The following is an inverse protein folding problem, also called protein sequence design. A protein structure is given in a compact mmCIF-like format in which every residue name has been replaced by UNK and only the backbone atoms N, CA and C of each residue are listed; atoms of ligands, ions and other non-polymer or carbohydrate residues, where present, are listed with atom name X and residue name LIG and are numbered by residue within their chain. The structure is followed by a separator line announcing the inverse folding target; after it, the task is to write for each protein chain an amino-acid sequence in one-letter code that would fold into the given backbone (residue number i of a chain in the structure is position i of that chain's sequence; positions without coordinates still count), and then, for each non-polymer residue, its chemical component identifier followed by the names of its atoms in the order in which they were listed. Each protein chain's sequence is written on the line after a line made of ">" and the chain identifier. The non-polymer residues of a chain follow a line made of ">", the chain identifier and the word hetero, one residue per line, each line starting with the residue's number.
data_IF_807058890697
#
_entry.id   IF_807058890697
#
_cell.length_a   1.000
_cell.length_b   1.000
_cell.length_c   1.000
_cell.angle_alpha   90.00
_cell.angle_beta   90.00
_cell.angle_gamma   90.00
#
_symmetry.space_group_name_H-M   'P 1'
#
loop_
_entity.id
_entity.type
_entity.pdbx_description
1 polymer ?
#
# COMPACT_ATOMS: atom_id res chain seq x y z
N UNK A 1 -7.72 -34.46 7.43
CA UNK A 1 -8.01 -33.09 6.64
C UNK A 1 -6.46 -32.70 6.69
N UNK A 2 -5.78 -32.69 4.94
CA UNK A 2 -4.47 -32.04 5.44
C UNK A 2 -4.25 -31.06 4.93
N UNK A 3 -3.34 -30.09 5.53
CA UNK A 3 -3.18 -29.05 6.20
C UNK A 3 -2.45 -28.62 4.23
N UNK A 4 -2.85 -27.49 3.13
CA UNK A 4 -2.61 -27.51 2.02
C UNK A 4 -1.32 -25.87 2.47
N UNK A 5 -0.06 -26.28 2.28
CA UNK A 5 0.56 -25.09 2.85
C UNK A 5 0.90 -24.44 1.18
N UNK A 6 0.13 -23.44 1.08
CA UNK A 6 0.36 -22.68 0.05
C UNK A 6 1.79 -21.68 0.10
N UNK A 7 2.47 -22.07 -1.16
CA UNK A 7 3.75 -21.43 -0.94
C UNK A 7 3.79 -20.09 -2.37
N UNK A 8 3.42 -18.75 -1.72
CA UNK A 8 2.90 -17.90 -3.04
C UNK A 8 4.52 -18.09 -4.00
N UNK A 9 4.40 -17.86 -5.31
CA UNK A 9 5.29 -17.47 -6.10
C UNK A 9 6.58 -16.73 -5.38
N UNK A 10 7.65 -16.53 -5.85
CA UNK A 10 8.72 -15.79 -5.72
C UNK A 10 9.38 -15.41 -6.97
N UNK A 11 9.89 -14.45 -7.26
CA UNK A 11 10.65 -14.38 -8.22
C UNK A 11 12.49 -14.11 -7.94
N UNK A 12 12.58 -13.70 -6.36
CA UNK A 12 14.02 -13.95 -6.28
C UNK A 12 13.92 -13.64 -4.96
N UNK A 13 14.89 -12.73 -4.02
CA UNK A 13 14.86 -12.92 -2.96
C UNK A 13 14.16 -11.58 -2.44
N UNK A 14 13.64 -12.04 -1.15
CA UNK A 14 12.64 -10.63 -0.98
C UNK A 14 13.79 -9.93 0.03
N UNK A 15 13.59 -8.32 -0.44
CA UNK A 15 14.30 -7.34 0.01
C UNK A 15 13.68 -6.60 1.66
N UNK A 16 11.75 -6.24 1.30
CA UNK A 16 11.40 -5.90 2.32
C UNK A 16 9.75 -6.39 1.52
N UNK A 17 9.25 -6.31 2.42
CA UNK A 17 7.51 -6.48 2.60
C UNK A 17 6.74 -5.54 3.94
N UNK A 18 5.71 -5.20 3.18
CA UNK A 18 4.83 -4.89 4.06
C UNK A 18 3.59 -5.43 4.16
N UNK A 19 2.99 -5.45 5.48
CA UNK A 19 1.63 -6.44 6.02
C UNK A 19 2.30 -7.96 5.58
N UNK A 20 0.78 -8.35 6.34
CA UNK A 20 0.75 -10.33 5.89
C UNK A 20 -0.03 -10.38 4.67
N UNK A 21 -0.07 -11.54 3.98
CA UNK A 21 -1.20 -11.94 2.30
C UNK A 21 -2.02 -12.59 2.67
N UNK A 22 -2.55 -11.89 3.46
CA UNK A 22 -3.95 -13.12 3.97
C UNK A 22 -5.78 -11.97 3.68
N UNK A 23 -5.30 -11.28 2.28
CA UNK A 23 -6.57 -10.51 1.83
C UNK A 23 -7.19 -9.51 2.69
N UNK A 24 -6.82 -8.95 3.94
CA UNK A 24 -7.09 -7.99 4.74
C UNK A 24 -6.05 -6.81 4.42
N UNK A 25 -7.10 -5.80 5.49
CA UNK A 25 -5.81 -4.26 5.71
C UNK A 25 -5.82 -4.68 7.44
N UNK A 26 -6.39 -5.63 8.18
CA UNK A 26 -6.65 -5.28 9.67
C UNK A 26 -5.67 -4.93 10.56
N UNK A 27 -4.22 -5.78 9.57
CA UNK A 27 -2.82 -5.65 10.78
C UNK A 27 -2.68 -3.80 10.89
N UNK A 28 -2.98 -3.22 9.34
CA UNK A 28 -2.60 -2.08 9.54
C UNK A 28 -3.48 -0.78 10.59
N UNK A 29 -2.67 0.40 10.83
CA UNK A 29 -3.10 0.98 11.67
C UNK A 29 -4.24 1.75 11.14
N UNK A 30 -5.09 1.11 11.74
CA UNK A 30 -6.22 2.15 12.24
C UNK A 30 -6.40 3.02 13.06
N UNK A 31 -6.71 4.52 13.57
CA UNK A 31 -6.66 5.53 13.94
C UNK A 31 -7.74 5.28 14.94
N UNK A 32 -7.09 6.23 16.18
CA UNK A 32 -8.98 6.49 17.14
C UNK A 32 -10.02 7.27 16.46
N UNK A 33 -11.21 7.40 16.56
CA UNK A 33 -12.25 7.71 16.43
C UNK A 33 -12.49 9.32 16.28
N UNK A 34 -13.02 10.34 16.03
CA UNK A 34 -12.75 11.63 16.51
C UNK A 34 -13.80 11.45 17.43
N UNK A 35 -13.36 11.99 18.80
CA UNK A 35 -14.17 11.95 20.21
C UNK A 35 -15.68 12.48 19.66
N UNK A 36 -15.99 13.18 19.04
CA UNK A 36 -17.33 13.92 18.95
C UNK A 36 -17.87 12.78 18.60
N UNK A 37 -18.05 11.83 17.92
CA UNK A 37 -18.75 11.26 16.61
C UNK A 37 -18.40 9.33 17.22
N UNK A 38 -18.28 9.43 18.55
CA UNK A 38 -17.11 8.22 19.05
C UNK A 38 -18.48 7.11 19.46
N UNK A 39 -18.63 6.07 18.87
CA UNK A 39 -18.90 4.48 18.73
C UNK A 39 -18.54 3.84 20.15
N UNK A 40 -19.72 3.71 21.13
CA UNK A 40 -18.98 3.40 22.67
C UNK A 40 -18.78 1.51 22.40
N UNK A 41 -19.54 1.06 21.36
CA UNK A 41 -19.55 -0.38 20.77
C UNK A 41 -17.93 -0.92 20.53
N UNK A 42 -17.49 -0.06 19.88
CA UNK A 42 -15.58 -0.59 19.02
C UNK A 42 -14.76 0.48 20.10
N UNK A 43 -15.09 0.88 20.84
CA UNK A 43 -13.59 1.34 22.22
C UNK A 43 -13.14 0.02 22.57
N UNK A 44 -11.84 0.05 22.38
CA UNK A 44 -10.98 -0.99 23.30
C UNK A 44 -11.91 -2.52 22.09
N UNK A 45 -11.83 -2.65 21.25
CA UNK A 45 -12.42 -3.59 20.40
C UNK A 45 -11.06 -3.80 18.89
N UNK A 46 -11.05 -5.34 18.78
CA UNK A 46 -10.08 -6.05 17.73
C UNK A 46 -10.47 -5.00 16.37
N UNK A 47 -12.40 -5.29 16.39
CA UNK A 47 -12.76 -4.16 15.09
C UNK A 47 -13.16 -2.95 15.19
N UNK A 48 -11.87 -2.11 16.00
CA UNK A 48 -11.93 -0.47 15.81
C UNK A 48 -12.29 0.13 14.24
N UNK A 49 -11.84 -0.46 13.20
CA UNK A 49 -12.26 -0.34 11.86
C UNK A 49 -13.76 -0.04 11.72
N UNK A 50 -14.40 -0.34 12.77
CA UNK A 50 -16.01 0.13 12.86
C UNK A 50 -16.26 1.00 12.65
N UNK A 51 -15.80 1.74 13.63
CA UNK A 51 -15.78 3.44 14.16
C UNK A 51 -15.98 3.80 12.50
N UNK A 52 -17.21 5.05 12.87
CA UNK A 52 -17.75 5.84 11.45
C UNK A 52 -16.61 6.57 11.07
N UNK A 53 -16.53 7.49 10.19
CA UNK A 53 -15.51 8.20 9.49
C UNK A 53 -14.05 8.24 9.99
N UNK A 54 -13.79 7.19 10.38
CA UNK A 54 -11.84 7.16 10.26
C UNK A 54 -11.48 6.76 9.25
N UNK A 55 -12.03 7.13 7.59
CA UNK A 55 -10.93 7.26 6.31
C UNK A 55 -10.71 8.77 6.64
N UNK A 56 -11.57 10.04 7.52
CA UNK A 56 -11.29 11.56 7.11
C UNK A 56 -10.53 11.55 8.44
N UNK A 57 -9.83 10.56 8.67
CA UNK A 57 -8.88 11.16 9.84
C UNK A 57 -7.97 11.09 9.42
N UNK A 58 -7.45 10.59 8.28
CA UNK A 58 -6.29 10.31 7.08
C UNK A 58 -6.14 11.82 6.80
N UNK A 59 -7.22 13.15 7.20
CA UNK A 59 -7.05 14.51 6.96
C UNK A 59 -5.98 15.01 8.07
N UNK A 60 -6.75 14.91 9.20
CA UNK A 60 -6.34 14.88 10.81
C UNK A 60 -5.04 14.92 11.06
N UNK A 61 -4.25 13.33 10.77
CA UNK A 61 -3.21 13.16 11.01
C UNK A 61 -2.08 13.61 10.03
N UNK A 62 -2.54 13.84 8.84
CA UNK A 62 -1.60 13.83 7.34
C UNK A 62 -2.07 15.29 6.50
N UNK A 63 -2.02 16.79 7.54
CA UNK A 63 -2.64 17.81 6.96
C UNK A 63 -1.94 18.08 6.22
N UNK A 64 -0.55 17.92 5.79
CA UNK A 64 0.40 18.72 5.10
C UNK A 64 1.08 17.64 4.37
N UNK A 65 1.47 16.72 4.74
CA UNK A 65 2.21 15.50 3.54
C UNK A 65 1.30 14.48 3.90
N UNK A 66 1.46 13.94 3.02
CA UNK A 66 1.38 12.47 3.22
C UNK A 66 2.04 11.36 3.37
N UNK A 67 1.48 9.94 3.98
CA UNK A 67 2.53 9.07 4.25
C UNK A 67 3.63 8.94 3.90
N UNK A 68 4.82 8.73 5.13
CA UNK A 68 5.86 8.66 4.33
C UNK A 68 6.02 7.05 5.13
N UNK A 69 6.74 6.08 4.74
CA UNK A 69 7.31 4.52 5.36
C UNK A 69 8.41 4.42 4.65
N UNK A 70 9.33 4.26 6.26
CA UNK A 70 10.66 3.82 5.80
C UNK A 70 10.79 2.43 6.08
N UNK A 71 11.00 1.14 5.59
CA UNK A 71 11.76 0.42 5.54
C UNK A 71 12.52 0.16 6.41
N UNK A 72 12.21 -0.92 7.67
CA UNK A 72 13.33 -1.06 8.77
C UNK A 72 13.26 -0.16 10.02
N UNK A 73 12.66 0.64 9.52
CA UNK A 73 12.25 1.91 10.72
C UNK A 73 11.05 2.07 11.14
N UNK A 74 10.23 1.96 9.96
CA UNK A 74 8.60 1.87 10.75
C UNK A 74 8.05 0.92 10.46
N UNK A 75 6.59 0.66 11.86
CA UNK A 75 5.72 -0.61 11.76
C UNK A 75 4.60 -0.56 11.34
N UNK A 76 4.61 -0.92 10.14
CA UNK A 76 3.04 -1.31 8.99
C UNK A 76 2.49 -1.07 10.19
N UNK A 77 2.05 -1.97 11.70
CA UNK A 77 0.68 -1.98 12.32
C UNK A 77 0.48 -0.40 12.88
N UNK A 78 2.01 -0.08 12.88
CA UNK A 78 1.50 1.80 13.38
C UNK A 78 1.40 2.76 12.55
N UNK A 79 2.46 3.18 11.33
CA UNK A 79 2.68 3.92 10.58
C UNK A 79 2.50 3.62 9.14
N UNK A 80 1.53 2.27 8.88
CA UNK A 80 1.09 2.69 7.62
C UNK A 80 -0.24 2.50 8.14
N UNK A 81 -1.00 3.46 7.57
CA UNK A 81 -2.53 3.81 6.98
C UNK A 81 -3.49 3.13 6.84
N UNK A 82 -4.53 2.38 7.13
CA UNK A 82 -4.95 1.18 6.71
C UNK A 82 -6.00 1.35 5.92
N UNK A 83 -6.22 3.09 5.00
CA UNK A 83 -6.87 2.79 3.88
C UNK A 83 -6.35 4.33 3.32
N UNK A 84 -5.47 4.07 2.34
CA UNK A 84 -5.34 5.13 1.32
C UNK A 84 -6.38 5.76 0.54
N UNK A 85 -6.87 7.25 1.11
CA UNK A 85 -7.97 7.95 0.99
C UNK A 85 -7.49 9.48 0.44
N UNK A 86 -8.57 10.10 -0.60
CA UNK A 86 -8.20 11.62 -0.43
C UNK A 86 -8.08 12.02 0.60
N UNK A 87 -7.14 13.21 0.77
CA UNK A 87 -6.72 14.71 1.70
C UNK A 87 -8.36 15.14 1.01
N UNK A 88 -9.55 15.55 2.38
CA UNK A 88 -10.21 16.88 2.40
C UNK A 88 -8.85 18.24 2.44
N UNK A 89 -9.63 18.91 1.72
CA UNK A 89 -9.09 20.54 0.82
C UNK A 89 -10.03 21.08 2.01
N UNK A 90 -9.47 22.25 2.47
CA UNK A 90 -10.34 24.07 3.00
C UNK A 90 -11.31 24.28 2.28
N UNK A 91 -11.25 24.05 1.06
CA UNK A 91 -12.40 23.77 0.41
C UNK A 91 -13.88 22.84 0.68
N UNK A 92 -13.38 22.12 1.09
CA UNK A 92 -14.54 20.81 1.20
C UNK A 92 -14.20 19.88 -0.32
N UNK A 93 -13.33 20.47 -0.86
CA UNK A 93 -12.64 19.60 -1.87
C UNK A 93 -12.04 18.86 -1.88
N UNK A 94 -11.64 17.56 -2.45
CA UNK A 94 -10.80 16.05 -2.11
C UNK A 94 -9.21 16.40 -3.01
N UNK A 95 -8.03 16.16 -2.71
CA UNK A 95 -6.80 16.17 -3.13
C UNK A 95 -6.65 14.42 -2.96
N UNK A 96 -5.73 14.25 -4.62
CA UNK A 96 -5.20 12.76 -4.55
C UNK A 96 -3.98 12.78 -3.31
N UNK A 97 -3.48 11.66 -3.07
CA UNK A 97 -2.45 11.41 -2.09
C UNK A 97 -1.00 9.99 -2.63
N UNK A 98 0.01 10.95 -2.23
CA UNK A 98 0.84 9.91 -2.42
C UNK A 98 1.51 9.64 -1.46
N UNK A 99 1.62 8.40 -1.31
CA UNK A 99 2.56 7.60 -0.54
C UNK A 99 3.82 6.95 -0.31
N UNK A 100 4.96 7.45 0.22
CA UNK A 100 6.51 7.12 0.27
C UNK A 100 6.50 5.81 0.91
N UNK A 101 7.51 4.96 0.10
CA UNK A 101 7.91 3.78 0.73
C UNK A 101 9.94 4.03 0.58
N UNK A 102 10.14 4.35 1.59
CA UNK A 102 11.70 4.67 1.26
C UNK A 102 12.36 3.17 1.91
N UNK A 103 13.44 3.25 1.30
CA UNK A 103 14.23 1.94 1.56
C UNK A 103 15.71 1.93 0.51
N UNK A 104 16.78 1.29 1.64
CA UNK A 104 18.29 0.83 0.90
C UNK A 104 18.26 -0.09 0.72
N UNK A 105 18.69 0.22 -1.00
CA UNK A 105 19.35 -0.69 -1.65
C UNK A 105 20.54 -1.06 -1.63
N UNK A 106 21.65 -2.38 -1.58
CA UNK A 106 22.81 -2.51 -1.84
C UNK A 106 23.10 -3.18 -2.85
N UNK A 107 24.43 -2.90 -3.63
CA UNK A 107 24.73 -4.35 -4.74
C UNK A 107 23.08 -3.98 -6.01
N UNK A 108 23.09 -2.71 -6.01
CA UNK A 108 22.40 -2.34 -7.05
C UNK A 108 22.66 -3.46 -8.45
N UNK A 109 22.02 -4.04 -8.72
CA UNK A 109 21.83 -4.86 -10.26
C UNK A 109 21.64 -4.02 -11.40
N UNK A 110 21.56 -3.04 -11.72
CA UNK A 110 20.84 -2.24 -13.03
C UNK A 110 20.56 -2.99 -14.02
N UNK A 111 21.25 -3.94 -14.91
CA UNK A 111 20.77 -4.22 -15.55
C UNK A 111 19.84 -5.75 -15.35
N UNK A 112 19.13 -5.38 -14.75
CA UNK A 112 18.40 -7.06 -14.09
C UNK A 112 16.77 -6.21 -13.60
N UNK A 113 16.03 -7.02 -13.50
CA UNK A 113 14.39 -6.66 -13.35
C UNK A 113 14.22 -6.95 -11.93
N UNK A 114 13.86 -6.31 -11.01
CA UNK A 114 12.99 -6.09 -10.15
C UNK A 114 11.73 -6.48 -9.80
N UNK A 115 11.03 -7.55 -8.85
CA UNK A 115 9.85 -7.55 -9.09
C UNK A 115 9.13 -6.59 -7.96
N UNK A 116 8.06 -5.78 -7.91
CA UNK A 116 6.97 -5.35 -6.75
C UNK A 116 5.72 -5.73 -7.09
N UNK A 117 5.55 -6.53 -5.84
CA UNK A 117 4.06 -7.36 -5.71
C UNK A 117 3.46 -6.16 -4.98
N UNK A 118 1.84 -5.88 -5.36
CA UNK A 118 1.06 -4.96 -4.52
C UNK A 118 -0.20 -6.14 -4.73
N UNK A 119 -0.57 -6.17 -3.51
CA UNK A 119 -1.69 -7.02 -2.84
C UNK A 119 -2.87 -5.60 -2.60
N UNK A 120 -3.45 -5.78 -2.97
CA UNK A 120 -4.98 -4.81 -2.26
C UNK A 120 -5.84 -6.08 -1.67
N UNK A 121 -6.55 -5.53 -0.49
CA UNK A 121 -7.65 -6.17 0.27
C UNK A 121 -9.36 -5.61 -0.46
N UNK A 122 -9.17 -4.26 -0.89
CA UNK A 122 -10.43 -3.51 -1.79
C UNK A 122 -9.57 -2.27 -2.17
N UNK A 123 -10.44 -1.69 -3.48
CA UNK A 123 -10.75 -0.65 -3.96
C UNK A 123 -11.75 0.00 -3.73
N UNK A 124 -12.09 1.25 -3.80
CA UNK A 124 -13.07 1.64 -4.49
C UNK A 124 -12.99 3.16 -5.62
N UNK A 125 -13.21 2.91 -6.52
CA UNK A 125 -13.38 4.05 -7.74
C UNK A 125 -11.99 4.56 -8.05
N UNK A 126 -10.90 3.95 -7.81
CA UNK A 126 -9.38 4.30 -7.46
C UNK A 126 -8.12 4.10 -8.65
N UNK A 127 -7.99 4.56 -8.72
CA UNK A 127 -6.76 4.58 -10.01
C UNK A 127 -5.21 4.30 -8.86
N UNK A 128 -4.55 3.69 -8.90
CA UNK A 128 -3.19 3.55 -8.18
C UNK A 128 -1.83 3.44 -9.61
N UNK A 129 -0.82 4.68 -9.03
CA UNK A 129 0.17 4.72 -9.83
C UNK A 129 1.87 4.57 -9.06
N UNK A 130 1.88 3.64 -9.94
CA UNK A 130 3.61 3.55 -9.40
C UNK A 130 4.24 4.14 -10.28
N UNK A 131 5.35 5.04 -9.24
CA UNK A 131 6.64 5.88 -9.64
C UNK A 131 7.78 5.41 -8.81
N UNK A 132 9.21 5.56 -9.16
CA UNK A 132 10.52 4.95 -8.85
C UNK A 132 11.49 5.82 -8.38
N UNK A 133 11.61 6.83 -7.59
CA UNK A 133 12.69 8.09 -7.24
C UNK A 133 12.28 9.28 -7.85
N UNK A 134 11.61 9.67 -8.71
CA UNK A 134 11.08 10.45 -9.54
C UNK A 134 9.60 10.63 -9.27
N UNK A 135 8.71 11.62 -8.17
CA UNK A 135 7.74 11.78 -8.32
C UNK A 135 6.64 12.06 -8.69
N UNK A 136 7.50 12.87 -9.72
CA UNK A 136 7.00 14.27 -10.72
C UNK A 136 7.10 13.74 -12.03
N UNK A 137 7.43 12.61 -12.27
CA UNK A 137 8.05 11.86 -13.51
C UNK A 137 5.97 11.88 -14.38
N UNK A 138 6.20 12.22 -15.72
CA UNK A 138 5.05 12.43 -16.31
C UNK A 138 3.79 11.11 -16.54
N UNK A 139 4.99 10.04 -17.07
CA UNK A 139 4.14 8.88 -17.08
C UNK A 139 4.93 8.12 -15.73
N UNK A 140 3.93 7.39 -15.06
CA UNK A 140 3.75 6.87 -14.52
C UNK A 140 4.68 5.25 -14.95
N UNK A 141 5.63 4.25 -13.61
CA UNK A 141 6.14 3.09 -14.58
C UNK A 141 4.92 2.10 -14.62
N UNK A 142 3.84 2.17 -13.82
CA UNK A 142 2.73 1.41 -13.75
C UNK A 142 1.15 2.22 -13.23
N UNK A 143 0.32 1.58 -14.25
CA UNK A 143 -0.87 2.03 -13.66
C UNK A 143 -2.03 0.94 -13.48
N UNK A 144 -2.77 1.06 -12.52
CA UNK A 144 -3.94 -0.25 -12.41
C UNK A 144 -5.48 0.13 -13.74
N UNK A 145 -5.09 1.32 -13.78
CA UNK A 145 -6.15 2.44 -14.10
C UNK A 145 -7.36 2.07 -13.06
N UNK A 146 -8.46 3.23 -13.78
CA UNK A 146 -9.58 3.19 -12.39
C UNK A 146 -10.15 1.48 -12.13
N UNK A 147 -9.85 0.97 -10.94
CA UNK A 147 -10.30 -0.08 -10.44
C UNK A 147 -11.32 0.25 -9.22
N UNK A 148 -12.30 -0.77 -8.85
CA UNK A 148 -12.83 -0.95 -7.35
C UNK A 148 -14.17 -1.05 -8.28
N UNK A 149 -15.02 -0.42 -7.28
CA UNK A 149 -16.57 -0.25 -6.99
C UNK A 149 -17.24 -1.14 -5.54
N UNK A 150 -16.07 -1.75 -4.86
CA UNK A 150 -16.32 -1.85 -3.07
C UNK A 150 -16.34 -0.86 -2.67
N UNK A 151 -17.66 -1.28 -1.81
CA UNK A 151 -18.44 -0.27 -0.71
C UNK A 151 -17.68 -0.04 0.59
N UNK A 152 -16.24 -1.35 1.16
CA UNK A 152 -16.09 -1.28 1.96
C UNK A 152 -15.21 0.08 2.99
N UNK A 153 -14.62 0.51 2.70
CA UNK A 153 -14.17 2.09 3.37
C UNK A 153 -15.18 2.77 3.66
N UNK A 154 -16.67 2.90 3.10
CA UNK A 154 -17.62 3.45 3.47
C UNK A 154 -18.50 2.71 4.24
N UNK A 155 -18.43 1.71 4.45
CA UNK A 155 -19.53 0.90 5.24
C UNK A 155 -18.20 -0.59 6.22
N UNK A 156 -17.18 0.88 6.38
CA UNK A 156 -16.16 0.07 7.70
C UNK A 156 -16.05 -1.37 7.95
N UNK A 157 -15.89 -1.75 6.55
CA UNK A 157 -14.92 -2.97 6.31
C UNK A 157 -13.39 -2.41 6.18
N UNK A 158 -13.02 -3.92 5.80
CA UNK A 158 -11.46 -4.17 6.18
C UNK A 158 -10.82 -4.92 5.20
N UNK A 159 -11.67 -5.38 4.45
CA UNK A 159 -11.27 -6.20 2.82
C UNK A 159 -12.76 -6.32 1.88
N UNK A 160 -12.70 -6.39 0.75
CA UNK A 160 -13.78 -6.63 -0.02
C UNK A 160 -13.13 -7.56 -1.43
N UNK A 161 -13.43 -6.64 -2.43
CA UNK A 161 -12.99 -7.44 -4.00
C UNK A 161 -11.54 -7.37 -3.72
N UNK A 162 -10.77 -8.52 -4.00
CA UNK A 162 -9.31 -8.05 -4.22
C UNK A 162 -8.68 -7.78 -5.43
N UNK A 163 -7.39 -7.64 -5.51
CA UNK A 163 -6.79 -7.35 -6.59
C UNK A 163 -5.13 -7.24 -6.36
N UNK A 164 -4.08 -8.11 -6.95
CA UNK A 164 -3.17 -8.43 -7.55
C UNK A 164 -2.41 -8.00 -8.64
N UNK A 165 -1.21 -7.45 -8.22
CA UNK A 165 -0.48 -6.71 -9.05
C UNK A 165 1.18 -7.09 -9.02
N UNK A 166 1.66 -7.55 -10.31
CA UNK A 166 3.33 -8.05 -10.29
C UNK A 166 3.55 -6.56 -10.81
N UNK A 167 4.64 -6.01 -10.48
CA UNK A 167 5.39 -4.83 -11.48
C UNK A 167 6.76 -5.50 -11.92
N UNK A 168 7.15 -5.19 -12.75
CA UNK A 168 8.26 -5.41 -13.25
C UNK A 168 9.07 -3.97 -12.96
N UNK A 169 10.30 -3.87 -12.54
CA UNK A 169 11.20 -2.82 -12.46
C UNK A 169 12.09 -3.34 -13.08
N UNK A 170 12.37 -2.28 -13.67
CA UNK A 170 14.23 -2.17 -14.44
C UNK A 170 14.94 -1.72 -13.21
N UNK A 171 16.04 -2.45 -13.10
CA UNK A 171 17.07 -2.11 -12.17
C UNK A 171 17.25 -0.52 -12.40
N UNK A 172 17.50 -0.42 -13.95
CA UNK A 172 18.21 1.42 -14.33
C UNK A 172 17.32 2.48 -13.32
N UNK A 173 15.92 1.83 -12.94
CA UNK A 173 15.31 2.90 -12.34
C UNK A 173 16.14 2.86 -10.75
N UNK A 174 16.74 2.60 -10.11
CA UNK A 174 17.00 2.09 -9.02
C UNK A 174 18.28 2.97 -8.95
N UNK A 175 19.12 3.47 -7.47
CA UNK A 175 19.64 3.56 -7.29
C UNK A 175 21.02 2.86 -6.47
N UNK A 176 22.03 3.38 -6.09
CA UNK A 176 22.66 2.52 -4.76
C UNK A 176 22.25 3.44 -3.38
N UNK A 177 22.33 3.00 -2.75
CA UNK A 177 21.88 3.49 -0.98
C UNK A 177 20.14 3.83 -1.19
N UNK A 178 19.68 5.24 -0.99
CA UNK A 178 18.62 5.41 -1.11
C UNK A 178 17.77 5.56 -1.90
N UNK A 179 16.02 4.84 -2.02
CA UNK A 179 15.49 4.56 -2.66
C UNK A 179 13.77 4.91 -2.53
N UNK A 180 13.47 5.40 -3.13
CA UNK A 180 11.58 6.01 -2.96
C UNK A 180 10.80 5.05 -4.13
N UNK A 181 9.86 4.20 -3.68
CA UNK A 181 8.54 3.96 -4.70
C UNK A 181 7.95 5.01 -4.04
N UNK A 182 7.27 5.62 -5.08
CA UNK A 182 5.68 6.23 -4.72
C UNK A 182 4.77 6.08 -5.29
N UNK A 183 3.37 5.37 -4.04
CA UNK A 183 2.02 5.02 -4.74
C UNK A 183 1.13 6.56 -4.82
N UNK A 184 1.32 6.52 -5.63
CA UNK A 184 -0.59 7.72 -5.99
C UNK A 184 -1.53 7.01 -5.86
N UNK A 185 -2.40 7.22 -5.43
CA UNK A 185 -3.78 7.08 -5.70
C UNK A 185 -4.42 8.59 -6.42
N UNK A 186 -5.25 8.17 -7.62
CA UNK A 186 -5.82 9.25 -8.23
C UNK A 186 -6.79 9.37 -8.12
N UNK A 187 -7.91 9.97 -9.04
CA UNK A 187 -9.39 10.09 -9.36
C UNK A 187 -10.16 10.22 -8.36
N UNK A 188 -10.37 11.16 -7.79
CA UNK A 188 -10.68 11.57 -6.42
C UNK A 188 -11.72 12.62 -6.48
N UNK A 189 -13.12 12.42 -6.26
CA UNK A 189 -14.66 13.06 -6.56
C UNK A 189 -15.44 12.80 -5.15
N UNK A 190 -14.92 12.01 -4.48
CA UNK A 190 -16.15 11.55 -2.82
C UNK A 190 -15.00 11.08 -1.70
N UNK A 191 -15.31 11.49 -0.73
CA UNK A 191 -14.36 11.02 0.70
C UNK A 191 -13.73 9.39 0.91
N UNK A 192 -14.98 8.56 0.15
CA UNK A 192 -14.27 7.35 0.54
C UNK A 192 -13.95 6.43 -0.93
N UNK A 193 -13.53 7.20 -1.47
CA UNK A 193 -12.81 6.71 -2.72
C UNK A 193 -11.10 6.58 -2.14
N UNK A 194 -10.65 5.22 -2.03
CA UNK A 194 -9.51 4.83 -1.58
C UNK A 194 -9.12 3.31 -2.04
N UNK A 195 -8.20 2.76 -1.40
CA UNK A 195 -7.20 1.63 -1.83
C UNK A 195 -6.86 1.36 -0.10
N UNK A 196 -7.34 -0.32 0.50
CA UNK A 196 -7.41 -0.42 1.32
C UNK A 196 -5.97 -1.84 0.84
N UNK A 197 -4.25 -1.68 1.31
CA UNK A 197 -3.85 -2.81 0.87
C UNK A 197 -3.80 -3.71 1.93
N UNK A 198 -3.24 -4.39 1.39
CA UNK A 198 -3.09 -6.42 1.85
C UNK A 198 -1.92 -6.86 1.96
N UNK A 199 -1.02 -6.63 1.03
CA UNK A 199 0.35 -6.46 1.40
C UNK A 199 1.44 -6.56 0.16
N UNK A 200 2.40 -5.71 0.88
CA UNK A 200 3.53 -4.87 -0.88
C UNK A 200 4.42 -5.52 -0.26
N UNK A 201 5.72 -5.96 -1.44
CA UNK A 201 6.86 -6.94 -1.23
C UNK A 201 7.55 -6.42 -2.36
N UNK A 202 8.74 -6.31 -2.53
CA UNK A 202 10.24 -5.87 -3.68
C UNK A 202 10.90 -7.14 -3.50
N UNK A 203 10.99 -7.83 -4.10
CA UNK A 203 12.13 -8.68 -4.88
C UNK A 203 12.96 -8.33 -5.55
N UNK A 204 14.11 -8.84 -5.07
CA UNK A 204 15.35 -9.02 -5.96
C UNK A 204 15.37 -9.74 -7.48
N UNK A 205 16.22 -9.51 -7.67
CA UNK A 205 16.03 -10.41 -9.52
C UNK A 205 16.53 -11.33 -9.14
N UNK A 206 15.70 -12.65 -10.28
CA UNK A 206 16.01 -14.13 -10.12
C UNK A 206 17.61 -14.34 -10.01
N UNK A 207 18.00 -15.43 -8.91
CA UNK A 207 19.29 -15.54 -8.84
C UNK A 207 19.59 -16.63 -9.65
N UNK A 208 20.13 -16.83 -10.56
CA UNK A 208 20.48 -18.02 -11.55
C UNK A 208 20.58 -18.87 -10.80
N UNK A 209 19.79 -20.14 -10.51
CA UNK A 209 20.34 -21.67 -9.88
C UNK A 209 21.04 -22.28 -10.49
N UNK A 210 22.57 -22.13 -10.30
CA UNK A 210 23.65 -22.61 -10.84
C UNK A 210 23.65 -24.25 -10.37
N UNK A 211 22.57 -24.99 -11.41
CA UNK A 211 22.07 -26.46 -11.46
C UNK A 211 23.67 -26.90 -11.53
N UNK A 212 24.42 -27.05 -9.81
CA UNK A 212 26.04 -28.08 -10.32
C UNK A 212 25.39 -29.04 -10.36
N UNK A 213 25.35 -29.41 -11.46
CA UNK A 213 25.34 -31.25 -11.96
C UNK A 213 26.55 -32.17 -11.68
N UNK A 214 27.02 -32.54 -10.37
CA UNK A 214 28.07 -33.39 -9.80
C UNK A 214 26.89 -34.95 -10.51
#
# INVERSE_FOLDING_TARGET
>A
MGVLVYKPPRNGPTLWEIGTPDRSAAEFFVPDPNPDYVNKLYLNNTQKYRQYGLWDRYTDLYPNNDLIYTVGLNDYRKDWFFAQVARRSNNSTYTDTTWQIRFGLQNRTETQTYALRIALATAHISELQVRINKADEKIPLFTSGVIGKDNSIARHGIHGLYWLFNIEIPGSLFVEGNNTIFLTRTNTTTPFQGIMYDYIRLEGPATASFTTHL
#
